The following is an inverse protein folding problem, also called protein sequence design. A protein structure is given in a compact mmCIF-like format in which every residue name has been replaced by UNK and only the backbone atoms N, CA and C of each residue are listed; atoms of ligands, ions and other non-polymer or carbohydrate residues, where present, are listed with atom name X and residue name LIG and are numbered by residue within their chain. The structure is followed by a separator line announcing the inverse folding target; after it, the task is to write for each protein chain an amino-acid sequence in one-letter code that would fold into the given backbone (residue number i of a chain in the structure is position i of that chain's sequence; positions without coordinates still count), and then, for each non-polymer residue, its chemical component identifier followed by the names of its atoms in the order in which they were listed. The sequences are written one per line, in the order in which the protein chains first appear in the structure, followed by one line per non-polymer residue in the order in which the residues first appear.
data_IF_524035909729
#
_entry.id   IF_524035909729
#
_cell.length_a   1.000
_cell.length_b   1.000
_cell.length_c   1.000
_cell.angle_alpha   90.00
_cell.angle_beta   90.00
_cell.angle_gamma   90.00
#
_symmetry.space_group_name_H-M   'P 1'
#
loop_
_entity.id
_entity.type
_entity.pdbx_description
1 polymer ?
#
# COMPACT_ATOMS: atom_id res chain seq x y z
N UNK A 1 -8.39 11.49 -2.35
CA UNK A 1 -7.28 11.38 -1.43
C UNK A 1 -5.90 11.59 -2.27
N UNK A 2 -5.13 11.20 -3.42
CA UNK A 2 -4.32 11.93 -4.21
C UNK A 2 -4.28 12.57 -4.61
N UNK A 3 -5.67 13.23 -5.50
CA UNK A 3 -5.90 14.69 -5.79
C UNK A 3 -5.45 15.36 -4.83
N UNK A 4 -5.83 15.43 -3.87
CA UNK A 4 -6.12 16.16 -2.39
C UNK A 4 -4.45 16.62 -2.13
N UNK A 5 -3.85 15.66 -2.44
CA UNK A 5 -2.19 15.59 -1.85
C UNK A 5 -1.63 16.16 -3.08
N UNK A 6 -1.98 15.76 -4.02
CA UNK A 6 -1.22 16.64 -5.45
C UNK A 6 -1.98 18.20 -5.35
N UNK A 7 -2.73 18.40 -5.48
CA UNK A 7 -3.15 20.15 -5.05
C UNK A 7 -2.47 20.66 -3.35
N UNK A 8 -2.70 19.72 -3.03
CA UNK A 8 -1.92 20.17 -1.25
C UNK A 8 -0.26 21.05 -1.41
N UNK A 9 0.39 19.89 -2.37
CA UNK A 9 1.34 19.97 -2.79
C UNK A 9 1.99 21.11 -3.52
N UNK A 10 0.74 21.12 -4.70
CA UNK A 10 1.23 22.38 -5.50
C UNK A 10 0.83 23.96 -5.02
N UNK A 11 -0.11 23.96 -4.40
CA UNK A 11 -1.08 25.23 -3.76
C UNK A 11 0.19 25.52 -2.22
N UNK A 12 0.61 24.82 -2.05
CA UNK A 12 1.39 24.86 -1.05
C UNK A 12 0.87 25.54 0.50
N UNK A 13 -0.45 24.66 0.38
CA UNK A 13 -1.27 24.87 1.09
C UNK A 13 -1.50 24.09 2.76
N UNK A 14 -0.36 23.86 3.18
CA UNK A 14 -0.25 22.91 4.44
C UNK A 14 1.35 23.21 4.75
N UNK A 15 2.14 23.57 4.25
CA UNK A 15 3.73 24.33 4.91
C UNK A 15 4.52 22.76 5.66
N UNK A 16 3.65 21.61 4.99
CA UNK A 16 4.18 20.50 5.23
C UNK A 16 5.27 19.98 4.78
N UNK A 17 5.90 20.05 3.78
CA UNK A 17 7.34 19.54 3.31
C UNK A 17 7.88 20.77 2.84
N UNK A 18 8.65 21.06 3.97
CA UNK A 18 9.94 21.80 3.78
C UNK A 18 10.92 21.98 2.31
N UNK A 19 11.41 20.71 2.11
CA UNK A 19 11.90 20.43 1.05
C UNK A 19 11.37 21.52 -0.12
N UNK A 20 10.02 22.06 -0.53
CA UNK A 20 9.57 23.05 -1.75
C UNK A 20 10.30 24.31 -1.51
N UNK A 21 10.78 24.29 -0.19
CA UNK A 21 11.56 26.09 0.13
C UNK A 21 12.91 25.45 0.46
N UNK A 22 13.59 25.00 -0.29
CA UNK A 22 15.01 24.48 0.53
C UNK A 22 15.89 25.54 0.99
N UNK A 23 15.93 26.88 0.55
CA UNK A 23 16.65 27.99 0.85
C UNK A 23 18.30 27.49 0.68
N UNK A 24 18.81 28.07 1.43
CA UNK A 24 20.33 27.31 1.37
C UNK A 24 21.06 26.31 2.09
N UNK A 25 19.66 25.09 2.38
CA UNK A 25 20.06 23.57 2.72
C UNK A 25 20.87 23.44 1.73
N UNK A 26 22.07 23.26 2.28
CA UNK A 26 22.94 21.76 1.03
C UNK A 26 22.51 20.61 1.21
N UNK A 27 21.92 19.81 1.80
CA UNK A 27 21.39 18.55 2.16
C UNK A 27 19.81 18.45 1.26
N UNK A 28 18.93 19.78 1.47
CA UNK A 28 17.97 19.59 0.48
C UNK A 28 17.99 19.84 -1.12
N UNK A 29 19.07 20.64 -1.17
CA UNK A 29 19.40 20.78 -3.08
C UNK A 29 20.58 20.12 -3.38
N UNK A 30 21.02 19.04 -2.83
CA UNK A 30 21.35 17.53 -2.76
C UNK A 30 20.29 16.62 -3.11
N UNK A 31 19.40 16.74 -2.50
CA UNK A 31 17.68 16.02 -2.61
C UNK A 31 17.17 16.06 -3.51
N UNK A 32 17.16 17.03 -4.19
CA UNK A 32 16.07 18.01 -5.28
C UNK A 32 16.09 17.25 -6.09
N UNK A 33 17.22 16.22 -6.57
CA UNK A 33 16.49 15.45 -7.88
C UNK A 33 15.72 14.11 -6.97
N UNK A 34 15.48 14.02 -6.37
CA UNK A 34 14.33 12.83 -5.45
C UNK A 34 13.07 13.83 -5.17
N UNK A 35 13.35 14.83 -4.26
CA UNK A 35 12.37 15.55 -3.54
C UNK A 35 11.90 17.14 -4.49
N UNK A 36 11.33 16.83 -5.55
CA UNK A 36 10.57 18.02 -6.18
C UNK A 36 9.23 17.75 -6.62
N UNK A 37 8.79 19.09 -6.65
CA UNK A 37 7.24 18.78 -6.79
C UNK A 37 6.71 18.25 -8.21
N UNK A 38 7.37 18.12 -9.13
CA UNK A 38 7.27 17.70 -10.29
C UNK A 38 7.26 15.94 -10.36
N UNK A 39 8.42 15.44 -9.42
CA UNK A 39 8.48 14.08 -9.30
C UNK A 39 8.18 13.86 -8.40
N UNK A 40 7.15 13.94 -7.11
CA UNK A 40 6.25 13.75 -6.13
C UNK A 40 4.92 13.65 -6.81
N UNK A 41 4.07 14.54 -7.51
CA UNK A 41 3.13 14.29 -8.18
C UNK A 41 3.00 13.41 -9.67
N UNK A 42 4.08 13.11 -9.99
CA UNK A 42 4.17 12.25 -11.23
C UNK A 42 4.06 10.22 -10.75
N UNK A 43 5.08 10.43 -9.92
CA UNK A 43 5.17 8.99 -8.67
C UNK A 43 3.96 8.76 -8.04
N UNK A 44 3.15 9.65 -7.76
CA UNK A 44 2.21 9.82 -7.07
C UNK A 44 0.79 9.39 -8.11
N UNK A 45 0.86 9.86 -8.92
CA UNK A 45 -0.77 9.50 -9.67
C UNK A 45 0.10 8.19 -11.06
N UNK A 46 0.94 8.10 -10.80
CA UNK A 46 1.62 6.40 -11.32
C UNK A 46 1.25 5.32 -10.24
N UNK A 47 1.72 5.55 -9.37
CA UNK A 47 1.82 4.21 -8.41
C UNK A 47 0.39 4.18 -7.91
N UNK A 48 -0.41 5.04 -7.37
CA UNK A 48 -1.99 4.84 -7.15
C UNK A 48 -3.08 4.50 -8.44
N UNK A 49 -2.46 4.74 -9.82
CA UNK A 49 -2.63 4.80 -10.83
C UNK A 49 -3.34 3.10 -11.18
N UNK A 50 -1.20 2.93 -11.08
CA UNK A 50 -0.95 1.46 -11.07
C UNK A 50 -2.29 0.05 -10.04
N UNK A 51 -2.05 1.00 -8.96
CA UNK A 51 -2.67 0.70 -7.82
C UNK A 51 -4.38 0.12 -8.19
N UNK A 52 -4.71 1.18 -8.79
CA UNK A 52 -6.12 1.60 -8.98
C UNK A 52 -6.67 0.70 -10.30
N UNK A 53 -5.47 0.37 -10.85
CA UNK A 53 -6.05 -0.57 -12.57
C UNK A 53 -5.51 -2.11 -11.99
N UNK A 54 -4.69 -2.19 -10.98
CA UNK A 54 -5.06 -3.66 -10.57
C UNK A 54 -6.29 -4.16 -9.88
N UNK A 55 -6.78 -3.15 -8.94
CA UNK A 55 -7.93 -3.56 -8.40
C UNK A 55 -9.36 -3.63 -9.12
N UNK A 56 -9.17 -2.74 -10.57
CA UNK A 56 -10.41 -2.52 -11.20
C UNK A 56 -9.90 -4.26 -11.79
N UNK A 57 -9.19 -4.54 -12.62
CA UNK A 57 -8.92 -5.43 -13.35
C UNK A 57 -8.85 -6.96 -12.36
N UNK A 58 -8.80 -7.40 -10.97
CA UNK A 58 -8.74 -8.17 -10.36
C UNK A 58 -10.43 -8.06 -10.07
N UNK A 59 -11.32 -7.30 -9.98
CA UNK A 59 -12.53 -6.95 -9.84
C UNK A 59 -13.08 -7.12 -10.68
N UNK A 60 -12.93 -7.30 -11.97
CA UNK A 60 -13.35 -7.37 -13.24
C UNK A 60 -13.71 -8.53 -14.06
N UNK A 61 -12.23 -9.63 -13.14
CA UNK A 61 -11.98 -10.56 -13.57
C UNK A 61 -12.84 -11.64 -12.28
N UNK A 62 -12.75 -11.15 -11.25
CA UNK A 62 -14.05 -11.97 -10.06
C UNK A 62 -15.35 -11.51 -11.04
N UNK A 63 -15.92 -10.57 -11.22
CA UNK A 63 -17.39 -10.70 -11.32
C UNK A 63 -17.26 -11.06 -12.72
N UNK A 64 -16.54 -11.45 -13.97
CA UNK A 64 -16.70 -12.70 -15.17
C UNK A 64 -16.56 -13.94 -14.49
N UNK A 65 -15.93 -14.13 -13.33
CA UNK A 65 -16.05 -15.56 -12.59
C UNK A 65 -17.33 -16.00 -12.49
N UNK A 66 -18.14 -15.30 -11.47
CA UNK A 66 -19.14 -15.22 -11.05
C UNK A 66 -20.37 -15.24 -12.19
N UNK A 67 -20.09 -14.40 -13.42
CA UNK A 67 -21.78 -14.60 -14.23
C UNK A 67 -21.27 -15.34 -15.08
N UNK A 68 -20.17 -16.33 -15.28
CA UNK A 68 -19.52 -17.51 -16.23
C UNK A 68 -19.99 -18.50 -15.76
N UNK A 69 -20.17 -19.60 -16.34
CA UNK A 69 -20.47 -20.61 -16.64
C UNK A 69 -18.91 -21.66 -15.66
N UNK A 70 -18.58 -21.44 -14.42
CA UNK A 70 -17.92 -21.82 -13.73
C UNK A 70 -16.55 -22.58 -14.21
N UNK A 71 -15.66 -21.93 -15.49
CA UNK A 71 -14.35 -22.54 -15.68
C UNK A 71 -13.59 -22.64 -15.03
N UNK A 72 -12.90 -23.16 -14.73
CA UNK A 72 -11.04 -22.81 -13.93
C UNK A 72 -10.30 -21.60 -14.27
N UNK A 73 -10.31 -21.45 -15.56
CA UNK A 73 -9.58 -20.42 -16.26
C UNK A 73 -9.98 -18.95 -15.92
N UNK A 74 -10.95 -18.26 -15.48
CA UNK A 74 -10.89 -17.30 -14.34
C UNK A 74 -9.99 -16.89 -13.11
N UNK A 75 -10.24 -18.04 -12.60
CA UNK A 75 -9.82 -18.36 -11.42
C UNK A 75 -7.79 -18.57 -11.20
N UNK A 76 -7.32 -19.16 -12.57
CA UNK A 76 -6.30 -19.27 -12.75
C UNK A 76 -5.93 -17.54 -13.21
N UNK A 77 -6.48 -17.09 -14.56
CA UNK A 77 -5.88 -15.44 -14.71
C UNK A 77 -5.86 -14.32 -13.32
N UNK A 78 -6.91 -14.89 -12.58
CA UNK A 78 -6.80 -13.93 -10.92
C UNK A 78 -5.61 -13.83 -10.48
N UNK A 79 -5.45 -15.64 -10.02
CA UNK A 79 -3.94 -16.17 -9.47
C UNK A 79 -3.21 -15.45 -10.03
N UNK A 80 -2.76 -15.85 -11.12
CA UNK A 80 -1.62 -14.63 -12.07
C UNK A 80 -1.47 -13.24 -11.69
N UNK A 81 -2.52 -12.55 -11.94
CA UNK A 81 -2.71 -11.01 -11.75
C UNK A 81 -2.16 -10.71 -10.06
N UNK A 82 -3.28 -11.72 -9.22
CA UNK A 82 -2.82 -11.00 -7.92
C UNK A 82 -1.09 -11.15 -7.69
N UNK A 83 -0.66 -12.60 -7.99
CA UNK A 83 0.88 -12.70 -8.11
C UNK A 83 1.90 -11.72 -8.79
N UNK A 84 1.44 -11.05 -9.60
CA UNK A 84 2.11 -10.37 -10.55
C UNK A 84 2.02 -8.62 -9.24
N UNK A 85 0.60 -8.68 -9.36
CA UNK A 85 0.23 -7.04 -8.16
C UNK A 85 1.69 -7.06 -7.09
N UNK A 86 1.89 -8.44 -6.14
CA UNK A 86 2.50 -8.23 -4.73
C UNK A 86 3.39 -7.52 -4.89
N UNK A 87 4.46 -7.80 -5.68
CA UNK A 87 6.24 -7.36 -5.90
C UNK A 87 5.52 -5.92 -6.22
N UNK A 88 4.63 -5.38 -7.38
CA UNK A 88 4.44 -4.16 -7.60
C UNK A 88 4.00 -3.41 -6.08
N UNK A 89 3.48 -4.08 -5.82
CA UNK A 89 2.61 -3.39 -4.62
C UNK A 89 3.88 -3.05 -3.52
N UNK A 90 4.17 -4.10 -3.04
CA UNK A 90 5.32 -3.74 -2.05
C UNK A 90 6.60 -3.05 -2.31
N UNK A 91 7.16 -2.89 -3.95
CA UNK A 91 7.92 -2.02 -4.02
C UNK A 91 7.71 -0.25 -4.33
N UNK A 92 6.64 -0.43 -4.79
CA UNK A 92 5.85 0.80 -4.93
C UNK A 92 5.32 1.50 -3.63
N UNK A 93 4.54 0.43 -2.59
CA UNK A 93 4.19 1.34 -0.93
C UNK A 93 6.00 1.49 -0.51
N UNK A 94 6.63 0.87 -0.40
CA UNK A 94 8.55 1.29 -0.16
C UNK A 94 8.39 3.11 -0.28
N UNK A 95 8.40 3.27 -1.99
CA UNK A 95 8.18 4.48 -2.52
C UNK A 95 7.32 5.54 -2.58
N UNK A 96 6.39 5.33 -1.96
CA UNK A 96 5.29 6.10 -1.74
C UNK A 96 5.54 6.45 0.27
N UNK A 97 5.94 5.88 0.43
CA UNK A 97 6.08 6.08 2.05
C UNK A 97 7.44 6.63 2.37
N UNK A 98 8.57 6.72 1.27
CA UNK A 98 9.50 7.60 1.16
C UNK A 98 9.48 9.00 1.02
N UNK A 99 8.17 8.90 0.01
CA UNK A 99 7.83 10.09 -0.92
C UNK A 99 6.04 10.86 0.03
N UNK A 100 5.85 10.33 0.32
CA UNK A 100 4.49 10.72 1.41
C UNK A 100 4.80 11.44 3.04
N UNK A 101 5.57 10.23 3.75
CA UNK A 101 5.56 9.92 5.01
C UNK A 101 6.96 10.37 5.55
N UNK A 102 7.76 9.93 4.87
CA UNK A 102 9.42 10.58 5.29
C UNK A 102 9.83 11.63 5.18
N UNK A 103 9.13 12.30 3.41
CA UNK A 103 9.73 13.28 3.03
C UNK A 103 9.10 14.69 3.79
N UNK A 104 8.39 14.25 4.91
CA UNK A 104 7.79 15.57 5.72
C UNK A 104 9.14 15.78 6.60
N UNK A 105 10.39 14.84 6.62
CA UNK A 105 11.32 14.98 7.55
C UNK A 105 12.67 14.71 6.56
N UNK A 106 12.69 16.12 5.86
CA UNK A 106 13.73 15.91 5.01
C UNK A 106 15.36 15.28 5.03
N UNK A 107 15.37 15.57 6.37
CA UNK A 107 16.91 15.58 6.48
C UNK A 107 17.53 14.27 7.75
N UNK A 108 16.11 13.75 7.95
CA UNK A 108 15.95 12.52 8.44
C UNK A 108 16.01 11.48 7.22
N UNK A 109 16.74 10.32 7.23
CA UNK A 109 16.50 8.81 5.96
C UNK A 109 16.55 7.55 6.65
N UNK A 110 15.69 6.99 6.66
CA UNK A 110 15.38 5.30 6.79
C UNK A 110 14.72 4.38 5.68
N UNK A 111 15.47 3.73 4.94
CA UNK A 111 15.51 2.62 4.19
C UNK A 111 14.18 1.80 4.54
N UNK A 112 14.34 1.30 5.94
CA UNK A 112 14.17 0.50 6.91
C UNK A 112 12.83 0.76 7.01
N UNK A 113 12.68 2.06 7.59
CA UNK A 113 11.00 2.66 7.52
C UNK A 113 10.01 2.77 6.73
N UNK A 114 10.40 2.75 5.16
CA UNK A 114 9.35 2.16 4.11
C UNK A 114 9.14 0.46 4.78
N UNK A 115 9.92 -0.37 4.51
CA UNK A 115 9.19 -1.27 5.33
C UNK A 115 8.33 -1.80 6.46
N UNK A 116 9.16 -1.11 7.54
CA UNK A 116 8.40 -0.87 8.75
C UNK A 116 6.97 -0.35 8.40
N UNK A 117 6.55 0.68 7.84
CA UNK A 117 5.76 1.20 7.68
C UNK A 117 4.56 0.51 6.84
N UNK A 118 4.64 -0.24 5.71
CA UNK A 118 4.52 -0.86 4.58
C UNK A 118 3.79 -1.98 5.35
N UNK A 119 4.77 -2.49 6.23
CA UNK A 119 4.34 -4.09 6.47
C UNK A 119 2.94 -3.67 7.87
N UNK A 120 3.19 -2.71 8.23
CA UNK A 120 1.76 -1.79 9.12
C UNK A 120 0.60 -2.05 8.78
N UNK A 121 0.61 -1.28 7.37
CA UNK A 121 -0.62 -0.84 6.09
C UNK A 121 -1.12 -2.60 5.65
N UNK A 122 0.12 -3.37 5.65
CA UNK A 122 -0.38 -4.67 5.41
C UNK A 122 -0.58 -5.37 6.69
N UNK A 123 -0.28 -5.71 7.56
CA UNK A 123 -0.99 -6.12 9.07
C UNK A 123 -2.60 -6.23 8.96
N UNK A 124 -2.70 -4.26 8.86
CA UNK A 124 -3.80 -3.61 8.98
C UNK A 124 -4.84 -3.98 8.48
N UNK A 125 -4.15 -4.24 7.27
CA UNK A 125 -5.26 -4.02 5.53
C UNK A 125 -6.00 -5.83 5.58
N UNK A 126 -4.80 -6.64 6.36
CA UNK A 126 -5.50 -8.28 6.55
C UNK A 126 -6.30 -8.45 7.78
N UNK A 127 -5.77 -7.47 8.96
CA UNK A 127 -6.94 -7.38 10.30
C UNK A 127 -8.03 -7.05 9.77
N UNK A 128 -8.16 -5.87 8.86
CA UNK A 128 -9.33 -5.66 8.77
C UNK A 128 -10.86 -6.52 8.04
N UNK A 129 -9.78 -6.95 6.63
CA UNK A 129 -10.72 -8.34 5.75
C UNK A 129 -10.91 -9.27 6.65
N UNK A 130 -9.51 -9.78 8.21
CA UNK A 130 -10.89 -10.85 8.45
C UNK A 130 -12.12 -10.37 9.58
N UNK A 131 -11.77 -8.90 10.22
CA UNK A 131 -12.93 -8.82 11.18
C UNK A 131 -14.53 -8.52 9.44
N UNK A 132 -13.65 -7.83 8.78
CA UNK A 132 -15.19 -8.10 7.51
C UNK A 132 -15.78 -9.45 7.25
N UNK A 133 -14.74 -10.37 6.85
CA UNK A 133 -15.16 -11.30 7.18
C UNK A 133 -16.39 -12.11 7.83
N UNK A 134 -15.82 -12.37 8.70
CA UNK A 134 -16.52 -12.28 10.38
C UNK A 134 -18.03 -11.86 10.33
N UNK A 135 -17.62 -10.66 10.31
CA UNK A 135 -18.96 -9.63 10.12
C UNK A 135 -20.29 -10.02 9.36
N UNK A 136 -19.89 -10.26 7.51
CA UNK A 136 -20.47 -10.93 6.66
C UNK A 136 -21.00 -12.12 6.96
N UNK A 137 -20.08 -12.99 7.01
CA UNK A 137 -20.60 -14.16 7.78
C UNK A 137 -21.42 -14.29 8.88
N UNK A 138 -21.06 -13.75 9.25
CA UNK A 138 -22.81 -13.43 10.54
C UNK A 138 -24.37 -12.86 9.88
N UNK A 139 -23.78 -12.47 8.91
CA UNK A 139 -24.94 -12.00 8.34
C UNK A 139 -25.61 -12.60 6.89
N UNK A 140 -25.09 -14.23 6.98
CA UNK A 140 -25.26 -15.13 5.95
C UNK A 140 -24.86 -14.54 4.56
N UNK A 141 -23.74 -14.03 4.55
CA UNK A 141 -23.19 -13.64 3.46
C UNK A 141 -22.13 -14.93 3.62
N UNK A 142 -21.34 -15.19 2.30
CA UNK A 142 -19.45 -15.62 2.22
C UNK A 142 -20.20 -17.21 2.80
N UNK A 143 -20.96 -18.50 2.49
CA UNK A 143 -21.64 -19.58 3.08
C UNK A 143 -20.44 -20.59 3.04
N UNK A 144 -19.69 -20.31 1.76
CA UNK A 144 -18.44 -21.78 1.14
C UNK A 144 -17.44 -21.07 2.16
N UNK A 145 -16.73 -19.54 3.01
CA UNK A 145 -15.65 -19.32 4.11
C UNK A 145 -16.33 -20.48 5.13
N UNK A 146 -15.16 -21.15 5.57
CA UNK A 146 -15.24 -22.01 6.86
C UNK A 146 -14.40 -21.16 7.67
N UNK A 147 -14.70 -21.73 8.94
CA UNK A 147 -13.75 -21.54 10.19
C UNK A 147 -12.45 -21.94 9.93
N UNK A 148 -11.61 -22.77 9.05
CA UNK A 148 -10.28 -23.06 8.57
C UNK A 148 -9.98 -22.20 8.01
N UNK A 149 -10.98 -21.32 7.16
CA UNK A 149 -10.46 -20.47 6.04
C UNK A 149 -9.44 -18.84 6.95
N UNK A 150 -10.72 -18.85 7.78
CA UNK A 150 -10.47 -17.80 8.85
C UNK A 150 -9.35 -18.04 9.77
N UNK A 151 -9.45 -19.61 10.55
CA UNK A 151 -8.05 -19.40 11.00
C UNK A 151 -6.94 -19.45 10.35
N UNK A 152 -6.42 -19.84 9.21
CA UNK A 152 -5.19 -19.47 8.30
C UNK A 152 -5.22 -18.31 7.95
N UNK A 153 -5.81 -17.42 7.82
CA UNK A 153 -5.81 -15.67 7.69
C UNK A 153 -5.61 -15.31 8.92
N UNK A 154 -6.13 -15.67 10.12
CA UNK A 154 -5.53 -15.57 11.36
C UNK A 154 -4.08 -16.10 11.81
N UNK A 155 -3.63 -17.10 10.88
CA UNK A 155 -2.39 -17.20 10.93
C UNK A 155 -1.02 -16.16 10.46
N UNK A 156 -1.75 -15.87 9.30
CA UNK A 156 -0.97 -14.93 7.96
C UNK A 156 -0.77 -13.40 9.14
N UNK A 157 -2.10 -13.05 9.81
CA UNK A 157 -1.79 -11.69 10.58
C UNK A 157 -0.99 -11.92 11.92
N UNK A 158 -0.63 -13.39 12.42
CA UNK A 158 0.06 -13.59 13.47
C UNK A 158 1.43 -13.27 12.87
N UNK A 159 1.56 -13.99 11.91
CA UNK A 159 3.26 -14.45 11.40
C UNK A 159 3.90 -12.73 10.85
N UNK A 160 2.66 -11.97 10.20
CA UNK A 160 2.78 -10.72 9.72
C UNK A 160 3.06 -9.85 10.78
N UNK A 161 2.40 -10.16 11.98
CA UNK A 161 2.45 -9.18 13.38
C UNK A 161 3.81 -9.22 13.55
N UNK A 162 4.61 -10.66 13.77
CA UNK A 162 5.86 -10.57 14.12
C UNK A 162 6.86 -10.20 13.16
N UNK A 163 6.37 -10.34 12.00
CA UNK A 163 7.40 -9.54 10.93
C UNK A 163 7.70 -8.23 10.99
N UNK A 164 6.35 -7.21 11.18
CA UNK A 164 6.51 -6.16 11.83
C UNK A 164 7.24 -5.50 12.83
N UNK A 165 6.88 -6.64 13.72
CA UNK A 165 7.19 -6.07 15.39
C UNK A 165 9.11 -5.86 15.07
N UNK A 166 9.50 -7.57 14.63
CA UNK A 166 10.97 -7.14 14.11
C UNK A 166 11.27 -6.03 13.38
N UNK A 167 10.80 -5.65 12.48
CA UNK A 167 11.36 -4.50 11.88
C UNK A 167 11.32 -3.26 12.74
N UNK A 168 10.01 -2.90 14.01
CA UNK A 168 10.22 -1.88 14.79
C UNK A 168 11.03 -1.69 15.24
N UNK A 169 11.83 -3.37 16.06
CA UNK A 169 12.85 -3.37 17.12
C UNK A 169 14.51 -3.28 16.14
N UNK A 170 14.44 -3.96 14.65
CA UNK A 170 15.75 -3.48 13.73
C UNK A 170 15.60 -2.17 13.50
N UNK A 171 14.62 -0.99 13.79
CA UNK A 171 14.77 0.16 13.16
C UNK A 171 15.15 1.48 14.64
N UNK A 172 14.80 0.53 15.64
CA UNK A 172 15.40 0.63 16.95
C UNK A 172 16.77 1.29 17.50
N UNK A 173 17.34 -0.42 16.84
CA UNK A 173 18.61 -0.30 17.00
C UNK A 173 19.66 0.15 15.83
#
# INVERSE_FOLDING_TARGET
LVGIMVVAVYGDLAHVYHWMHPGDDEILIHKSAFLNKNWYAIASVVIVGAWAFFAYKLRALSLAEDNGNGGFAFHKKIRVWSAAFLPILGFSSAAIIWQWVMSVDAHWYSTLFAWYSGASWFVSGMALTVILLIYFQGKGYFTKVTDEHIHDLGKLVFAFSIFWTYLWFSQFM
#
